data_IF_378536871926
#
_entry.id   IF_378536871926
#
_cell.length_a   1.000
_cell.length_b   1.000
_cell.length_c   1.000
_cell.angle_alpha   90.00
_cell.angle_beta   90.00
_cell.angle_gamma   90.00
#
_symmetry.space_group_name_H-M   'P 1'
#
loop_
_entity.id
_entity.type
_entity.pdbx_description
1 polymer ?
#
# COMPACT_ATOMS: atom_id res chain seq x y z
N UNK A 1 -35.33 45.46 -57.42
CA UNK A 1 -35.20 44.69 -58.69
C UNK A 1 -34.60 43.12 -58.49
N UNK A 2 -35.53 42.10 -58.33
CA UNK A 2 -36.68 41.46 -59.17
C UNK A 2 -36.71 39.97 -58.69
N UNK A 3 -37.78 39.89 -58.25
CA UNK A 3 -38.59 38.73 -58.19
C UNK A 3 -38.17 37.50 -58.90
N UNK A 4 -38.49 36.43 -58.33
CA UNK A 4 -39.67 35.64 -59.14
C UNK A 4 -39.45 34.25 -58.39
N UNK A 5 -40.44 33.55 -57.84
CA UNK A 5 -41.57 32.86 -57.29
C UNK A 5 -41.23 31.59 -58.54
N UNK A 6 -41.57 30.55 -58.22
CA UNK A 6 -42.33 29.36 -58.65
C UNK A 6 -42.07 28.38 -58.52
N UNK A 7 -43.14 27.45 -57.61
CA UNK A 7 -43.34 26.31 -58.09
C UNK A 7 -43.20 24.76 -57.16
N UNK A 8 -44.57 24.46 -56.66
CA UNK A 8 -44.17 23.39 -55.95
C UNK A 8 -44.88 22.32 -56.78
N UNK A 9 -44.50 21.00 -56.02
CA UNK A 9 -44.78 19.68 -57.03
C UNK A 9 -44.69 18.72 -55.86
N UNK A 10 -45.74 18.23 -55.57
CA UNK A 10 -46.15 16.93 -54.85
C UNK A 10 -45.68 15.96 -55.61
N UNK A 11 -45.23 14.76 -54.96
CA UNK A 11 -45.37 13.46 -55.37
C UNK A 11 -45.23 12.79 -53.98
N UNK A 12 -46.00 11.32 -54.12
CA UNK A 12 -46.65 10.42 -53.64
C UNK A 12 -45.46 9.49 -52.91
N UNK A 13 -45.85 9.13 -51.68
CA UNK A 13 -45.57 7.54 -51.29
C UNK A 13 -44.86 6.81 -51.39
N UNK A 14 -43.68 5.91 -50.78
CA UNK A 14 -43.77 4.77 -50.45
C UNK A 14 -43.03 4.57 -49.09
N UNK A 15 -43.91 3.43 -48.25
CA UNK A 15 -43.61 2.81 -47.37
C UNK A 15 -42.36 2.21 -47.61
N UNK A 16 -41.34 2.61 -46.53
CA UNK A 16 -40.29 1.54 -46.33
C UNK A 16 -39.85 1.59 -45.34
N UNK A 17 -39.80 0.00 -44.38
CA UNK A 17 -40.16 -0.54 -43.11
C UNK A 17 -37.98 -0.10 -43.04
N UNK A 18 -37.33 0.57 -42.23
CA UNK A 18 -36.34 0.34 -41.20
C UNK A 18 -36.04 -0.53 -40.32
N UNK A 19 -35.77 -1.97 -40.14
CA UNK A 19 -35.73 -2.27 -39.22
C UNK A 19 -34.25 -1.26 -38.60
N UNK A 20 -34.95 -1.79 -36.99
CA UNK A 20 -34.22 -1.50 -36.12
C UNK A 20 -32.66 -2.07 -35.71
N UNK A 21 -31.54 -1.08 -36.19
CA UNK A 21 -30.52 -1.56 -35.78
C UNK A 21 -30.64 -1.21 -33.88
N UNK A 22 -30.23 -2.37 -33.52
CA UNK A 22 -30.35 -1.65 -31.85
C UNK A 22 -28.49 -1.98 -31.85
N UNK A 23 -28.21 -0.79 -31.11
CA UNK A 23 -27.06 -0.62 -30.60
C UNK A 23 -26.50 -1.33 -29.64
N UNK A 24 -25.08 -2.55 -30.11
CA UNK A 24 -24.59 -2.79 -28.83
C UNK A 24 -23.88 -2.57 -27.53
N UNK A 25 -23.95 -2.60 -26.40
CA UNK A 25 -23.43 -2.01 -25.77
C UNK A 25 -21.62 -2.28 -25.96
N UNK A 26 -21.10 -1.07 -25.69
CA UNK A 26 -19.71 -1.15 -25.98
C UNK A 26 -18.85 -2.15 -25.02
N UNK A 27 -18.04 -2.79 -24.99
CA UNK A 27 -17.55 -4.20 -24.61
C UNK A 27 -17.14 -3.69 -23.05
N UNK A 28 -17.47 -4.33 -22.48
CA UNK A 28 -16.91 -4.17 -20.88
C UNK A 28 -15.86 -4.49 -21.15
N UNK A 29 -14.23 -3.74 -20.99
CA UNK A 29 -12.77 -4.35 -20.34
C UNK A 29 -13.01 -5.82 -19.74
N UNK A 30 -12.77 -6.77 -20.09
CA UNK A 30 -12.70 -7.89 -19.57
C UNK A 30 -11.32 -7.80 -19.03
N UNK A 31 -11.36 -8.08 -17.79
CA UNK A 31 -10.04 -7.98 -16.56
C UNK A 31 -9.71 -9.28 -16.98
N UNK A 32 -8.95 -10.22 -18.15
CA UNK A 32 -8.19 -11.16 -17.96
C UNK A 32 -7.71 -11.53 -16.62
N UNK A 33 -8.19 -12.11 -15.67
CA UNK A 33 -7.70 -12.75 -14.17
C UNK A 33 -6.98 -14.23 -15.11
N UNK A 34 -6.08 -14.84 -14.73
CA UNK A 34 -5.32 -15.78 -15.11
C UNK A 34 -6.43 -16.96 -14.71
N UNK A 35 -7.40 -18.30 -15.54
CA UNK A 35 -8.12 -18.91 -15.06
C UNK A 35 -7.13 -20.28 -14.48
N UNK A 36 -6.26 -20.04 -13.16
CA UNK A 36 -5.95 -21.42 -12.61
C UNK A 36 -6.14 -21.06 -11.21
N UNK A 37 -6.28 -22.02 -10.51
CA UNK A 37 -6.38 -21.75 -8.73
C UNK A 37 -5.40 -21.71 -8.29
N UNK A 38 -3.96 -21.36 -9.00
CA UNK A 38 -2.77 -20.65 -8.18
C UNK A 38 -2.72 -19.59 -7.97
N UNK A 39 -2.56 -19.17 -6.65
CA UNK A 39 -2.15 -17.80 -6.05
C UNK A 39 -0.78 -17.40 -6.80
N UNK A 40 -1.30 -15.95 -6.99
CA UNK A 40 0.10 -15.23 -7.41
C UNK A 40 1.05 -15.26 -6.54
N UNK A 41 2.40 -15.02 -7.78
CA UNK A 41 3.56 -14.91 -7.07
C UNK A 41 3.78 -13.58 -6.32
N UNK A 42 3.77 -14.01 -4.58
CA UNK A 42 4.27 -13.01 -3.91
C UNK A 42 5.22 -12.82 -3.06
N UNK A 43 5.72 -11.80 -2.65
CA UNK A 43 7.20 -11.62 -2.00
C UNK A 43 6.84 -11.29 -0.16
N UNK A 44 7.87 -12.22 0.72
CA UNK A 44 7.10 -12.41 1.98
C UNK A 44 8.63 -11.67 2.22
N UNK A 45 8.58 -11.17 3.52
CA UNK A 45 9.39 -10.07 4.04
C UNK A 45 8.90 -9.87 6.03
N UNK A 46 10.40 -9.55 6.32
CA UNK A 46 10.65 -9.24 7.43
C UNK A 46 11.73 -8.32 8.20
N UNK A 47 11.48 -7.68 9.03
CA UNK A 47 12.38 -6.66 9.30
C UNK A 47 13.35 -6.68 10.99
N UNK A 48 14.38 -6.68 11.19
CA UNK A 48 15.12 -6.63 12.48
C UNK A 48 14.56 -5.31 12.57
N UNK A 49 14.34 -5.52 14.09
CA UNK A 49 13.56 -3.70 14.59
C UNK A 49 14.44 -3.70 15.86
N UNK A 50 15.30 -2.59 15.67
CA UNK A 50 15.81 -2.05 16.87
C UNK A 50 14.95 -2.83 18.51
N UNK A 51 15.78 -3.18 19.00
CA UNK A 51 15.51 -3.74 20.86
C UNK A 51 14.21 -4.02 20.68
N UNK A 52 13.73 -4.32 19.54
CA UNK A 52 12.35 -5.41 19.32
C UNK A 52 12.66 -6.81 18.63
N UNK A 53 13.81 -6.94 17.58
CA UNK A 53 13.89 -8.34 17.41
C UNK A 53 13.34 -8.59 15.39
N UNK A 54 13.07 -9.63 14.90
CA UNK A 54 12.26 -9.86 14.10
C UNK A 54 10.68 -9.52 14.30
N UNK A 55 10.48 -8.62 13.18
CA UNK A 55 8.90 -8.27 12.61
C UNK A 55 8.18 -9.83 12.14
N UNK A 56 7.16 -9.65 12.87
CA UNK A 56 6.10 -10.50 12.01
C UNK A 56 6.36 -10.92 10.43
N UNK A 57 6.41 -11.78 9.80
CA UNK A 57 6.46 -11.68 8.42
C UNK A 57 5.16 -10.84 7.86
N UNK A 58 5.25 -10.03 6.89
CA UNK A 58 4.69 -9.71 5.84
C UNK A 58 4.97 -10.19 4.32
N UNK A 59 3.52 -10.13 4.01
CA UNK A 59 3.77 -10.48 2.20
C UNK A 59 3.01 -9.05 1.14
N UNK A 60 3.43 -9.41 0.23
CA UNK A 60 3.36 -8.23 -0.43
C UNK A 60 2.18 -7.03 -0.76
N UNK A 61 3.09 -6.02 -0.72
CA UNK A 61 2.39 -4.35 -0.43
C UNK A 61 1.89 -4.43 0.88
N UNK A 62 2.31 -4.89 2.17
CA UNK A 62 1.49 -4.76 3.51
C UNK A 62 2.80 -4.36 4.34
N UNK A 63 2.70 -3.22 5.33
CA UNK A 63 3.42 -2.63 6.07
C UNK A 63 4.25 -3.13 7.05
N UNK A 64 5.86 -3.51 6.75
CA UNK A 64 6.27 -4.00 7.99
C UNK A 64 7.29 -2.47 8.54
N UNK A 65 6.88 -1.98 9.48
CA UNK A 65 7.55 -0.88 9.96
C UNK A 65 8.28 -1.24 11.45
N UNK A 66 8.88 -0.47 11.88
CA UNK A 66 9.44 0.27 13.21
C UNK A 66 8.23 1.27 13.51
N UNK A 67 8.31 0.83 15.17
CA UNK A 67 7.35 1.80 15.94
C UNK A 67 8.66 2.99 16.11
N UNK A 68 7.90 4.24 16.67
CA UNK A 68 8.50 5.52 17.26
C UNK A 68 9.66 5.41 18.11
N UNK A 69 11.11 5.62 17.81
CA UNK A 69 11.86 5.81 18.32
C UNK A 69 12.96 4.37 18.33
N UNK A 70 12.54 3.54 17.19
CA UNK A 70 13.39 2.50 16.19
C UNK A 70 13.16 2.43 14.95
N UNK A 71 14.33 1.72 14.76
CA UNK A 71 14.76 1.64 13.07
C UNK A 71 14.76 0.09 12.56
N UNK A 72 15.19 -0.19 11.52
CA UNK A 72 15.23 -1.41 10.82
C UNK A 72 16.96 -1.81 10.77
N UNK A 73 17.31 -2.39 11.21
CA UNK A 73 18.81 -3.23 10.97
C UNK A 73 18.95 -3.79 10.37
N UNK A 74 18.37 -5.17 9.83
CA UNK A 74 18.40 -6.10 8.88
C UNK A 74 17.02 -6.74 8.23
N UNK A 75 17.16 -7.32 7.10
CA UNK A 75 15.87 -7.62 6.53
C UNK A 75 16.35 -8.88 5.84
N UNK A 76 14.68 -9.92 5.27
CA UNK A 76 14.94 -10.91 5.28
C UNK A 76 13.73 -10.89 3.97
N UNK A 77 13.79 -11.69 2.79
CA UNK A 77 13.00 -11.41 2.17
C UNK A 77 12.81 -13.28 1.03
N UNK A 78 11.58 -13.58 0.76
CA UNK A 78 11.79 -15.17 0.14
C UNK A 78 10.55 -14.71 -0.44
N UNK A 79 10.21 -15.78 -1.76
CA UNK A 79 8.97 -15.84 -2.27
C UNK A 79 8.51 -16.92 -2.21
N UNK A 80 7.07 -16.61 -2.21
CA UNK A 80 5.91 -17.40 -2.25
C UNK A 80 5.07 -17.74 -3.10
N UNK A 81 4.01 -18.57 -3.34
CA UNK A 81 3.70 -19.36 -4.49
C UNK A 81 3.91 -19.50 -5.72
N UNK A 82 5.28 -19.89 -5.45
CA UNK A 82 6.17 -19.88 -6.84
C UNK A 82 5.38 -21.26 -8.34
N UNK A 83 5.04 -20.28 -9.48
CA UNK A 83 4.94 -21.14 -10.34
C UNK A 83 5.42 -22.18 -10.58
N UNK A 84 4.56 -23.72 -10.71
CA UNK A 84 4.93 -24.71 -10.96
C UNK A 84 5.73 -24.86 -12.02
N UNK A 85 7.37 -25.22 -12.19
CA UNK A 85 8.29 -25.83 -13.23
C UNK A 85 8.95 -24.48 -13.67
N UNK A 86 8.53 -23.25 -12.78
CA UNK A 86 9.46 -21.93 -12.75
C UNK A 86 10.39 -21.57 -11.87
N UNK A 87 11.63 -21.03 -12.72
CA UNK A 87 13.01 -21.27 -11.58
C UNK A 87 12.70 -19.44 -11.66
N UNK A 88 12.34 -19.23 -9.99
CA UNK A 88 12.77 -17.46 -9.38
C UNK A 88 12.65 -17.95 -8.32
N UNK A 89 13.73 -16.95 -7.80
CA UNK A 89 14.20 -16.88 -6.93
C UNK A 89 14.18 -14.99 -6.26
N UNK A 90 14.94 -14.52 -5.38
CA UNK A 90 14.95 -13.65 -5.01
C UNK A 90 16.24 -13.14 -4.22
N UNK A 91 17.02 -12.08 -4.49
CA UNK A 91 18.37 -11.51 -4.04
C UNK A 91 17.97 -9.80 -3.29
N UNK A 92 18.55 -9.76 -2.52
CA UNK A 92 18.34 -8.55 -1.46
C UNK A 92 20.18 -7.59 -0.81
N UNK A 93 19.71 -6.67 -0.90
CA UNK A 93 21.57 -5.82 -0.24
C UNK A 93 20.57 -4.78 0.37
N UNK A 94 21.40 -4.46 1.52
CA UNK A 94 21.08 -2.89 2.15
C UNK A 94 22.43 -2.46 2.87
N UNK A 95 22.12 -1.23 2.50
CA UNK A 95 23.14 -0.02 2.75
C UNK A 95 22.95 0.25 4.36
N UNK A 96 23.62 0.15 5.19
CA UNK A 96 24.15 0.67 6.39
C UNK A 96 24.76 1.86 6.53
N UNK A 97 24.24 2.37 7.27
CA UNK A 97 24.64 3.55 7.63
C UNK A 97 26.61 3.39 8.44
N UNK A 98 27.29 4.35 7.38
CA UNK A 98 28.82 4.71 8.12
C UNK A 98 29.61 2.87 7.49
N UNK A 99 28.42 1.86 6.66
CA UNK A 99 29.37 0.76 6.19
C UNK A 99 29.43 0.96 4.98
N UNK A 100 28.35 1.43 4.30
CA UNK A 100 27.59 1.12 3.09
C UNK A 100 27.06 0.28 2.65
N UNK A 101 26.61 -0.39 1.17
CA UNK A 101 26.60 -2.03 1.07
C UNK A 101 26.62 -3.18 1.31
N UNK A 102 26.22 -3.78 1.61
CA UNK A 102 26.60 -5.13 2.11
C UNK A 102 26.80 -6.38 0.81
N UNK A 103 26.71 -7.61 1.36
CA UNK A 103 26.92 -8.47 0.15
C UNK A 103 25.17 -8.69 -0.43
N UNK A 104 25.22 -9.30 -0.90
CA UNK A 104 23.78 -9.76 -1.16
C UNK A 104 23.31 -11.11 -0.63
N UNK A 105 22.40 -11.39 -0.14
CA UNK A 105 21.46 -12.33 0.32
C UNK A 105 20.30 -12.82 -0.39
N UNK A 106 19.94 -14.01 -0.33
CA UNK A 106 18.76 -14.77 -0.99
C UNK A 106 18.16 -15.31 -0.42
N UNK A 107 17.27 -15.66 -1.00
CA UNK A 107 15.69 -16.66 -0.55
C UNK A 107 15.73 -16.85 1.40
N UNK A 108 15.53 -15.63 1.96
CA UNK A 108 15.43 -15.66 3.20
C UNK A 108 16.67 -15.71 4.10
N UNK A 109 17.73 -15.62 3.35
CA UNK A 109 19.06 -15.18 4.33
C UNK A 109 19.15 -14.03 4.60
N UNK A 110 19.74 -13.95 5.90
CA UNK A 110 19.64 -11.90 6.63
C UNK A 110 20.67 -11.19 5.92
N UNK A 111 20.38 -10.00 5.74
CA UNK A 111 21.35 -8.92 5.35
C UNK A 111 20.99 -7.65 6.24
N UNK A 112 22.02 -7.37 6.75
CA UNK A 112 21.90 -6.06 7.87
C UNK A 112 23.09 -6.55 8.94
N UNK A 113 22.52 -5.90 10.06
CA UNK A 113 23.27 -6.14 11.78
C UNK A 113 21.83 -6.56 12.58
N UNK A 114 21.54 -7.68 12.80
CA UNK A 114 20.36 -7.89 13.25
C UNK A 114 20.81 -7.67 15.02
N UNK A 115 22.11 -8.06 14.77
CA UNK A 115 22.66 -7.86 16.33
C UNK A 115 23.46 -6.26 16.77
N UNK A 116 23.06 -5.49 15.44
CA UNK A 116 23.95 -4.38 15.38
C UNK A 116 22.41 -2.98 16.00
N UNK A 117 23.37 -1.96 15.99
CA UNK A 117 22.74 -0.30 16.10
C UNK A 117 22.10 0.38 14.87
N UNK A 118 22.83 -0.15 13.78
CA UNK A 118 23.36 0.82 12.74
C UNK A 118 22.31 0.57 11.91
N UNK A 119 21.86 1.64 11.53
CA UNK A 119 20.13 1.80 10.82
C UNK A 119 20.45 1.21 9.14
N UNK A 120 19.79 0.96 8.80
CA UNK A 120 19.58 0.65 6.89
C UNK A 120 19.14 2.49 6.44
N UNK A 121 19.90 2.51 5.66
CA UNK A 121 20.00 3.40 5.21
C UNK A 121 18.88 3.46 3.16
N UNK A 122 19.16 2.65 2.85
CA UNK A 122 18.71 2.18 1.43
C UNK A 122 18.48 0.65 1.30
N UNK A 123 17.62 0.12 0.43
CA UNK A 123 17.19 -1.15 -0.02
C UNK A 123 17.73 -1.42 -1.77
N UNK A 124 17.91 -2.70 -1.96
CA UNK A 124 17.96 -3.09 -3.02
C UNK A 124 17.39 -4.54 -3.27
N UNK A 125 16.67 -4.94 -4.19
CA UNK A 125 15.78 -6.24 -4.48
C UNK A 125 15.75 -6.70 -5.68
N UNK A 126 15.68 -8.09 -6.25
CA UNK A 126 15.68 -7.88 -7.61
C UNK A 126 15.50 -10.06 -7.51
N UNK A 127 14.77 -9.88 -8.51
CA UNK A 127 14.09 -11.25 -8.60
C UNK A 127 15.70 -12.08 -9.41
N UNK A 128 15.67 -13.04 -9.39
CA UNK A 128 16.50 -14.00 -9.94
C UNK A 128 16.17 -15.48 -10.93
N UNK A 129 17.00 -15.99 -11.75
CA UNK A 129 16.35 -17.52 -12.33
C UNK A 129 15.83 -16.65 -13.37
N UNK A 130 15.30 -18.15 -14.59
CA UNK A 130 14.57 -18.05 -15.59
C UNK A 130 13.40 -17.48 -16.23
N UNK A 131 12.73 -17.66 -14.86
CA UNK A 131 11.36 -16.59 -14.86
C UNK A 131 10.86 -15.67 -14.20
N UNK A 132 12.49 -14.60 -13.53
CA UNK A 132 12.42 -13.55 -13.26
C UNK A 132 11.35 -12.44 -14.13
N UNK A 133 12.19 -12.74 -15.85
CA UNK A 133 12.04 -11.90 -16.93
C UNK A 133 9.87 -11.71 -17.24
N UNK A 134 9.17 -12.64 -16.00
CA UNK A 134 7.98 -12.58 -15.99
C UNK A 134 7.02 -11.51 -14.99
N UNK A 135 7.86 -11.08 -13.98
CA UNK A 135 7.49 -10.39 -13.29
C UNK A 135 8.60 -8.68 -13.25
N UNK A 136 7.70 -7.96 -12.41
CA UNK A 136 8.50 -6.56 -11.85
C UNK A 136 8.40 -7.02 -10.20
N UNK A 137 9.48 -6.62 -9.45
CA UNK A 137 9.74 -6.44 -8.50
C UNK A 137 9.65 -4.93 -7.67
N UNK A 138 8.83 -4.52 -6.89
CA UNK A 138 8.71 -3.32 -6.61
C UNK A 138 9.00 -2.90 -5.04
N UNK A 139 9.76 -2.09 -4.62
CA UNK A 139 9.61 -1.50 -2.97
C UNK A 139 10.19 -0.43 -3.14
N UNK A 140 9.80 -0.35 -1.56
CA UNK A 140 9.96 1.41 -1.07
C UNK A 140 10.12 1.12 0.26
N UNK A 141 10.86 2.21 0.83
CA UNK A 141 11.38 2.57 2.28
C UNK A 141 10.68 3.96 2.94
N UNK A 142 10.40 3.80 4.17
CA UNK A 142 10.03 4.81 5.09
C UNK A 142 11.05 5.61 5.74
N UNK A 143 11.12 6.79 5.29
CA UNK A 143 12.39 7.65 6.03
C UNK A 143 11.86 8.98 6.11
N UNK A 144 12.53 9.30 7.48
CA UNK A 144 12.15 10.98 7.96
C UNK A 144 10.44 11.26 7.76
N UNK A 145 9.82 9.72 7.97
CA UNK A 145 8.18 9.85 7.95
C UNK A 145 7.60 10.22 6.58
N UNK A 146 7.97 9.80 5.70
CA UNK A 146 7.69 9.55 4.33
C UNK A 146 7.91 8.50 3.38
N UNK A 147 7.03 7.97 2.94
CA UNK A 147 7.59 7.18 1.82
C UNK A 147 8.42 7.80 0.88
N UNK A 148 9.24 6.93 0.54
CA UNK A 148 9.93 6.95 -1.10
C UNK A 148 9.39 6.86 -1.87
N UNK A 149 9.71 7.05 -2.97
CA UNK A 149 9.44 6.36 -4.58
C UNK A 149 9.57 4.92 -4.96
N UNK A 150 8.67 4.08 -5.54
CA UNK A 150 8.82 2.75 -5.82
C UNK A 150 10.48 2.88 -6.08
N UNK A 151 11.16 1.99 -6.00
CA UNK A 151 11.99 2.01 -6.71
C UNK A 151 11.48 0.02 -7.59
N UNK A 152 12.57 -0.15 -8.54
CA UNK A 152 12.14 -1.33 -8.84
C UNK A 152 13.53 -2.20 -9.55
N UNK A 153 13.12 -3.71 -9.41
CA UNK A 153 14.09 -4.33 -9.78
C UNK A 153 16.06 -4.09 -9.49
N UNK A 154 16.15 -4.08 -8.80
CA UNK A 154 17.59 -3.83 -8.38
C UNK A 154 17.68 -2.45 -8.01
N UNK A 155 17.11 -1.23 -8.49
CA UNK A 155 17.54 0.32 -8.03
C UNK A 155 16.96 0.20 -6.87
N UNK A 156 17.66 1.14 -6.16
CA UNK A 156 17.98 1.75 -4.75
C UNK A 156 16.83 2.41 -4.29
N UNK A 157 16.20 1.90 -2.99
CA UNK A 157 15.04 2.83 -2.62
C UNK A 157 15.90 3.29 -0.95
N UNK A 158 15.78 4.32 -0.64
CA UNK A 158 16.29 4.97 0.61
C UNK A 158 17.28 6.19 -0.13
N UNK A 159 18.00 6.71 0.33
CA UNK A 159 19.23 8.00 0.50
C UNK A 159 20.18 7.18 0.87
N UNK A 160 21.20 6.68 0.36
CA UNK A 160 22.44 6.62 0.68
C UNK A 160 23.44 7.58 1.34
N UNK A 161 24.01 7.30 2.56
CA UNK A 161 25.17 7.99 2.79
C UNK A 161 24.69 9.42 3.63
N UNK A 162 22.92 9.48 3.48
CA UNK A 162 22.84 10.85 4.14
C UNK A 162 22.38 10.70 5.92
N UNK A 163 22.49 9.60 6.00
CA UNK A 163 22.26 9.50 7.78
C UNK A 163 20.55 9.45 7.87
N UNK A 164 19.98 9.13 6.91
CA UNK A 164 18.39 8.92 6.80
C UNK A 164 18.40 7.64 7.30
N UNK A 165 17.65 6.93 8.24
CA UNK A 165 17.56 5.58 8.76
C UNK A 165 16.15 4.88 8.22
N UNK A 166 15.88 3.58 7.71
CA UNK A 166 15.14 3.25 7.09
C UNK A 166 14.01 2.88 8.70
N UNK A 167 12.75 3.22 8.15
CA UNK A 167 11.60 3.26 10.07
C UNK A 167 10.98 2.05 9.28
N UNK A 168 10.72 1.62 7.67
CA UNK A 168 9.63 1.06 7.34
C UNK A 168 10.28 0.63 5.98
N UNK A 169 9.35 -0.84 5.49
CA UNK A 169 9.47 -1.31 4.21
C UNK A 169 8.72 -1.60 3.19
N UNK A 170 7.97 -1.20 1.92
CA UNK A 170 6.88 -2.07 1.63
C UNK A 170 7.54 -2.93 0.17
N UNK A 171 7.37 -4.02 0.16
CA UNK A 171 8.08 -5.18 -1.13
C UNK A 171 6.29 -5.36 -2.09
N UNK A 172 6.18 -5.72 -3.07
CA UNK A 172 5.49 -6.17 -4.37
C UNK A 172 6.04 -6.36 -5.51
N UNK A 173 5.05 -7.80 -5.59
CA UNK A 173 5.68 -8.56 -7.55
C UNK A 173 4.08 -7.96 -8.04
N UNK A 174 4.34 -7.61 -9.35
CA UNK A 174 3.13 -7.61 -10.09
C UNK A 174 3.71 -8.16 -11.60
N UNK A 175 2.74 -8.66 -12.64
CA UNK A 175 2.94 -9.07 -13.57
C UNK A 175 4.23 -8.27 -14.69
N UNK A 176 4.99 -8.63 -15.10
CA UNK A 176 5.54 -7.68 -16.23
C UNK A 176 4.85 -6.73 -17.29
N UNK A 177 5.22 -5.53 -16.54
CA UNK A 177 4.46 -4.45 -17.18
C UNK A 177 3.55 -3.77 -17.09
N UNK A 178 2.96 -4.78 -15.95
CA UNK A 178 1.42 -4.31 -15.22
C UNK A 178 1.39 -3.18 -14.30
N UNK A 179 3.16 -2.85 -14.01
CA UNK A 179 2.84 -1.03 -13.42
C UNK A 179 3.22 -1.31 -12.34
N UNK A 180 3.27 -0.06 -11.22
CA UNK A 180 3.36 0.13 -9.51
C UNK A 180 2.15 -0.25 -8.95
N UNK A 181 2.78 -0.88 -7.41
CA UNK A 181 1.57 -1.89 -6.79
C UNK A 181 0.72 -0.30 -6.44
N UNK A 182 -1.09 -0.79 -6.76
CA UNK A 182 -1.54 -0.06 -6.00
C UNK A 182 -1.32 0.29 -4.88
N UNK A 183 -1.32 1.69 -3.95
CA UNK A 183 -1.35 1.53 -2.66
C UNK A 183 -2.38 0.53 -1.62
N UNK A 184 -2.09 -0.17 -0.75
CA UNK A 184 -3.19 -0.75 0.11
C UNK A 184 -4.06 0.19 0.36
N UNK A 185 -5.41 -0.05 -0.21
CA UNK A 185 -6.32 1.26 0.87
C UNK A 185 -6.94 0.48 2.05
N UNK A 186 -5.88 1.15 3.08
CA UNK A 186 -6.34 0.84 4.51
C UNK A 186 -7.97 0.85 4.61
N UNK A 187 -8.53 0.00 4.44
CA UNK A 187 -10.45 -0.10 4.19
C UNK A 187 -10.23 -0.35 5.93
N UNK A 188 -10.75 0.51 6.54
CA UNK A 188 -10.74 0.70 8.23
C UNK A 188 -12.61 0.50 8.23
N UNK A 189 -12.67 -0.74 7.93
CA UNK A 189 -14.51 -0.99 7.53
C UNK A 189 -15.08 0.02 7.03
N UNK A 190 -14.54 0.90 6.24
CA UNK A 190 -15.54 1.71 5.72
C UNK A 190 -16.13 0.83 4.23
N UNK A 191 -17.33 0.97 4.67
CA UNK A 191 -18.13 0.66 3.46
C UNK A 191 -18.74 1.60 2.87
N UNK A 192 -18.54 2.34 1.24
CA UNK A 192 -18.37 3.24 0.68
C UNK A 192 -19.81 3.61 0.53
N UNK A 193 -20.60 2.67 0.31
CA UNK A 193 -22.17 2.61 0.02
C UNK A 193 -23.25 3.02 0.95
N UNK A 194 -23.02 2.89 2.13
CA UNK A 194 -23.28 3.44 3.06
C UNK A 194 -22.95 4.82 3.70
N UNK A 195 -24.24 5.77 4.17
CA UNK A 195 -23.74 6.96 4.34
C UNK A 195 -22.99 7.12 6.18
N UNK A 196 -21.58 7.78 5.93
CA UNK A 196 -20.61 7.98 6.92
C UNK A 196 -20.94 9.12 6.92
N UNK A 197 -20.30 9.39 8.83
CA UNK A 197 -19.68 10.57 9.54
C UNK A 197 -19.05 10.48 9.68
N UNK A 198 -17.72 11.82 10.00
CA UNK A 198 -16.70 11.18 10.94
C UNK A 198 -16.48 11.90 11.74
N UNK A 199 -16.20 11.65 13.01
CA UNK A 199 -16.23 12.20 13.86
C UNK A 199 -14.95 12.62 14.51
N UNK A 200 -15.36 14.13 14.93
CA UNK A 200 -13.37 14.80 15.79
C UNK A 200 -13.96 15.27 16.98
N UNK A 201 -13.14 15.38 17.86
CA UNK A 201 -13.31 16.41 18.90
C UNK A 201 -11.50 16.90 19.14
N UNK A 202 -11.79 18.50 19.75
CA UNK A 202 -10.92 19.13 19.67
C UNK A 202 -10.69 19.17 20.90
N UNK A 203 -9.19 20.03 21.39
CA UNK A 203 -8.86 20.29 23.30
C UNK A 203 -9.05 19.80 24.33
N UNK A 204 -9.14 18.33 23.79
CA UNK A 204 -9.24 17.43 25.09
C UNK A 204 -7.67 16.97 25.36
N UNK A 205 -7.75 15.46 26.07
CA UNK A 205 -8.51 15.10 26.92
C UNK A 205 -9.68 16.02 28.25
N UNK A 206 -10.14 15.57 28.54
CA UNK A 206 -10.73 15.85 29.95
C UNK A 206 -11.41 14.76 30.09
N UNK A 207 -11.03 13.76 31.15
CA UNK A 207 -11.76 12.75 31.94
C UNK A 207 -13.09 12.82 31.90
N UNK A 208 -13.65 13.74 32.60
CA UNK A 208 -15.10 13.38 32.79
C UNK A 208 -16.15 14.01 31.75
N UNK A 209 -15.65 14.57 30.70
CA UNK A 209 -16.12 14.60 29.48
C UNK A 209 -16.17 13.74 28.51
N UNK A 210 -14.98 13.41 28.58
CA UNK A 210 -13.89 12.39 27.13
C UNK A 210 -14.68 10.43 27.31
N UNK A 211 -14.29 10.46 28.55
CA UNK A 211 -15.17 9.28 29.32
C UNK A 211 -16.32 8.94 28.54
N UNK A 212 -17.56 9.97 28.97
CA UNK A 212 -18.66 10.04 28.57
C UNK A 212 -18.94 9.88 26.94
N UNK A 213 -17.83 10.42 26.21
CA UNK A 213 -17.90 10.14 24.87
C UNK A 213 -17.50 8.92 24.44
N UNK A 214 -16.72 8.51 25.22
CA UNK A 214 -16.22 6.83 24.69
C UNK A 214 -17.46 6.17 25.08
N UNK A 215 -17.90 6.14 26.25
CA UNK A 215 -19.48 5.35 26.58
C UNK A 215 -20.12 4.90 25.41
N UNK A 216 -20.83 6.38 24.76
CA UNK A 216 -21.31 6.92 23.71
C UNK A 216 -21.09 5.65 22.23
N UNK A 217 -19.44 6.39 22.17
CA UNK A 217 -19.43 6.05 20.99
C UNK A 217 -18.98 3.93 21.12
N UNK A 218 -18.56 3.21 21.85
CA UNK A 218 -18.95 2.27 22.51
C UNK A 218 -20.27 1.31 22.44
N UNK A 219 -21.09 2.15 23.12
CA UNK A 219 -22.88 1.83 23.21
C UNK A 219 -23.15 1.42 21.77
N UNK A 220 -22.84 2.49 20.80
CA UNK A 220 -23.11 2.17 19.54
C UNK A 220 -22.03 1.36 18.70
N UNK A 221 -21.20 1.13 18.91
CA UNK A 221 -20.03 1.03 17.57
C UNK A 221 -19.37 1.53 16.78
N UNK A 222 -19.39 3.17 17.19
CA UNK A 222 -19.22 4.17 17.39
C UNK A 222 -17.45 4.27 17.15
N UNK A 223 -16.62 4.93 16.51
CA UNK A 223 -15.19 5.57 16.48
C UNK A 223 -15.05 6.98 16.45
N UNK A 224 -14.24 7.31 16.39
CA UNK A 224 -14.19 8.84 16.70
C UNK A 224 -12.56 9.34 16.87
N UNK A 225 -11.53 10.41 16.34
CA UNK A 225 -10.73 10.81 15.85
C UNK A 225 -10.52 11.99 17.31
N UNK A 226 -10.09 11.98 18.41
CA UNK A 226 -9.68 13.24 19.18
C UNK A 226 -7.92 13.83 18.92
N UNK A 227 -8.26 15.38 18.25
CA UNK A 227 -6.99 16.50 18.58
C UNK A 227 -7.42 16.86 19.95
N UNK A 228 -6.10 16.48 20.76
CA UNK A 228 -5.69 16.69 22.17
C UNK A 228 -4.68 17.68 22.15
N UNK A 229 -5.10 18.60 23.29
CA UNK A 229 -4.17 19.78 23.40
C UNK A 229 -2.98 18.86 24.96
N UNK A 230 -1.17 19.11 24.23
CA UNK A 230 -0.01 18.52 24.81
C UNK A 230 -0.27 18.49 26.38
N UNK A 231 -0.42 19.60 26.63
CA UNK A 231 -1.05 20.22 28.21
C UNK A 231 -1.77 19.68 28.94
N UNK A 232 -2.66 18.74 28.35
CA UNK A 232 -3.66 18.12 28.63
C UNK A 232 -3.58 16.33 28.96
N UNK A 233 -2.52 15.83 28.25
CA UNK A 233 -1.72 14.27 28.44
C UNK A 233 -2.14 13.44 29.64
N UNK A 234 -0.74 14.35 29.84
CA UNK A 234 -0.49 13.64 31.30
C UNK A 234 -1.49 13.44 32.64
N UNK A 235 -2.13 14.43 32.49
CA UNK A 235 -3.20 14.62 33.77
C UNK A 235 -4.57 13.69 33.27
N UNK A 236 -4.73 13.48 32.10
CA UNK A 236 -5.66 12.31 31.69
C UNK A 236 -5.08 10.74 30.89
N UNK A 237 -3.84 10.51 31.08
CA UNK A 237 -3.24 9.25 30.77
C UNK A 237 -3.92 7.99 30.78
N UNK A 238 -4.60 7.48 31.55
CA UNK A 238 -6.14 6.52 31.56
C UNK A 238 -7.10 7.02 30.42
N UNK A 239 -7.73 7.60 30.26
CA UNK A 239 -8.88 8.34 29.58
C UNK A 239 -8.09 8.21 28.03
N UNK A 240 -6.73 8.40 27.50
CA UNK A 240 -6.30 8.43 26.76
C UNK A 240 -5.79 6.86 26.27
N UNK A 241 -5.26 5.98 27.12
CA UNK A 241 -5.19 4.68 26.72
C UNK A 241 -6.65 3.95 26.48
N UNK A 242 -7.72 4.12 26.84
CA UNK A 242 -9.38 3.69 26.85
C UNK A 242 -9.75 4.18 25.31
N UNK A 243 -9.61 5.21 24.89
CA UNK A 243 -9.08 5.85 23.28
C UNK A 243 -8.42 4.35 22.55
N UNK A 244 -7.45 4.69 22.64
CA UNK A 244 -6.68 3.44 21.88
C UNK A 244 -7.17 2.55 22.02
N UNK A 245 -7.20 1.94 23.43
CA UNK A 245 -8.09 0.22 23.63
C UNK A 245 -9.35 0.31 22.94
N UNK A 246 -10.19 1.56 22.51
CA UNK A 246 -11.34 1.03 21.68
C UNK A 246 -11.38 1.82 20.08
N UNK A 247 -9.96 1.88 19.82
CA UNK A 247 -9.66 2.14 18.80
C UNK A 247 -10.27 3.34 17.43
N UNK A 248 -9.85 4.36 18.78
CA UNK A 248 -10.57 5.79 18.32
C UNK A 248 -9.00 6.58 18.21
#
# INVERSE_FOLDING_TARGET
NGQTEGQAAQAEGQTGQAEGQTAQPVGQEQSTQPVTGQEPLQVNYSAFILQQGWSAVTADNNLCSAPVNSWVTAVKANLIHIPDGTQVGIRYQVNLSGTGWLSWAEDGAETGGAEGVMPLESIRMELTGSGAAAYDLYYKVLQNGAWTDWAANGASAGQEGAGLRVDGIRASITAKGAGIPAEPVVSHGIDPSRPMIALTFDDGPKTSVTSRILDSLQANGGRATFFMLGSNVNANAGVIRRMVDQGC
#
